data_IF_382732111278
#
_entry.id   IF_382732111278
#
_cell.length_a   1.000
_cell.length_b   1.000
_cell.length_c   1.000
_cell.angle_alpha   90.00
_cell.angle_beta   90.00
_cell.angle_gamma   90.00
#
_symmetry.space_group_name_H-M   'P 1'
#
loop_
_entity.id
_entity.type
_entity.pdbx_description
1 polymer ?
#
# COMPACT_ATOMS: atom_id res chain seq x y z
N UNK A 1 -9.94 -4.42 -16.34
CA UNK A 1 -10.38 -3.20 -17.18
C UNK A 1 -11.10 -2.20 -17.04
N UNK A 2 -10.69 -0.80 -17.15
CA UNK A 2 -11.52 0.61 -17.38
C UNK A 2 -12.54 -0.20 -18.22
N UNK A 3 -13.83 -0.03 -17.79
CA UNK A 3 -14.89 -0.32 -19.05
C UNK A 3 -15.13 0.69 -20.14
N UNK A 4 -14.31 1.85 -20.20
CA UNK A 4 -14.64 3.24 -21.18
C UNK A 4 -13.66 2.93 -22.05
N UNK A 5 -14.12 3.98 -23.25
CA UNK A 5 -13.05 3.61 -24.54
C UNK A 5 -11.81 5.13 -24.52
N UNK A 6 -13.13 6.02 -23.79
CA UNK A 6 -11.84 7.83 -23.75
C UNK A 6 -12.22 8.65 -22.42
N UNK A 7 -11.08 9.19 -22.53
CA UNK A 7 -11.55 9.99 -21.24
C UNK A 7 -12.91 10.70 -21.36
N UNK A 8 -13.44 11.35 -22.30
CA UNK A 8 -14.78 11.98 -22.42
C UNK A 8 -15.94 10.89 -22.32
N UNK A 9 -15.23 9.68 -22.42
CA UNK A 9 -16.76 8.35 -22.11
C UNK A 9 -16.66 8.28 -20.35
N UNK A 10 -15.39 8.12 -20.14
CA UNK A 10 -15.76 8.49 -18.30
C UNK A 10 -16.17 9.45 -18.21
N UNK A 11 -15.55 10.38 -18.48
CA UNK A 11 -16.17 11.90 -17.62
C UNK A 11 -18.21 12.42 -17.89
N UNK A 12 -18.11 11.59 -18.96
CA UNK A 12 -19.49 11.66 -19.27
C UNK A 12 -20.08 10.71 -18.51
N UNK A 13 -19.80 9.28 -17.92
CA UNK A 13 -20.13 8.47 -17.08
C UNK A 13 -20.50 8.85 -15.99
N UNK A 14 -19.06 9.59 -15.32
CA UNK A 14 -19.17 10.00 -13.99
C UNK A 14 -20.14 11.35 -13.56
N UNK A 15 -20.73 12.02 -14.52
CA UNK A 15 -21.58 13.19 -14.43
C UNK A 15 -20.38 14.27 -13.83
N UNK A 16 -19.09 14.15 -13.98
CA UNK A 16 -17.99 15.32 -13.65
C UNK A 16 -17.00 15.08 -14.56
N UNK A 17 -16.13 16.00 -14.43
CA UNK A 17 -14.30 16.02 -15.30
C UNK A 17 -13.92 15.24 -14.00
N UNK A 18 -12.90 14.49 -14.95
CA UNK A 18 -11.34 13.53 -14.52
C UNK A 18 -10.90 14.63 -13.60
N UNK A 19 -10.47 14.35 -12.39
CA UNK A 19 -9.03 14.76 -11.74
C UNK A 19 -7.79 15.01 -12.31
N UNK A 20 -6.79 15.37 -11.56
CA UNK A 20 -5.46 15.13 -12.88
C UNK A 20 -4.98 13.60 -12.29
N UNK A 21 -5.38 13.29 -11.16
CA UNK A 21 -4.82 11.84 -10.59
C UNK A 21 -5.59 10.63 -11.69
N UNK A 22 -6.91 11.19 -11.67
CA UNK A 22 -7.98 10.13 -12.89
C UNK A 22 -6.99 10.06 -13.91
N UNK A 23 -6.89 11.34 -14.73
CA UNK A 23 -6.94 11.62 -16.05
C UNK A 23 -5.21 10.34 -15.82
N UNK A 24 -4.86 10.57 -15.13
CA UNK A 24 -3.03 10.18 -15.58
C UNK A 24 -3.21 8.80 -15.28
N UNK A 25 -4.24 8.33 -14.14
CA UNK A 25 -4.40 6.85 -14.31
C UNK A 25 -5.07 6.00 -15.20
N UNK A 26 -6.15 6.37 -16.08
CA UNK A 26 -6.35 6.35 -17.34
C UNK A 26 -5.59 6.43 -18.14
N UNK A 27 -4.82 7.00 -18.68
CA UNK A 27 -3.84 7.15 -19.97
C UNK A 27 -2.93 6.03 -19.51
N UNK A 28 -2.47 5.56 -18.09
CA UNK A 28 -1.40 4.57 -17.62
C UNK A 28 -1.80 3.12 -18.04
N UNK A 29 -3.50 3.26 -17.48
CA UNK A 29 -3.71 1.91 -17.43
C UNK A 29 -4.66 1.51 -18.93
N UNK A 30 -4.52 2.21 -19.90
CA UNK A 30 -5.54 2.28 -21.03
C UNK A 30 -4.80 1.19 -22.04
N UNK A 31 -3.19 0.65 -21.97
CA UNK A 31 -2.41 -0.01 -22.66
C UNK A 31 -1.71 -1.09 -22.09
N UNK A 32 -2.14 -1.33 -20.34
CA UNK A 32 -1.88 -2.11 -19.83
C UNK A 32 -2.55 -3.28 -20.12
N UNK A 33 -1.90 -4.81 -19.39
CA UNK A 33 -2.29 -5.66 -19.41
C UNK A 33 -3.35 -5.95 -18.00
N UNK A 34 -4.38 -6.32 -17.86
CA UNK A 34 -4.85 -6.73 -16.31
C UNK A 34 -3.98 -7.36 -15.18
N UNK A 35 -2.95 -8.22 -15.56
CA UNK A 35 -1.88 -8.65 -14.86
C UNK A 35 -1.18 -7.84 -14.28
N UNK A 36 -0.24 -6.70 -15.42
CA UNK A 36 0.18 -5.44 -15.00
C UNK A 36 -0.75 -4.49 -13.68
N UNK A 37 -1.94 -4.46 -14.16
CA UNK A 37 -2.64 -3.67 -13.02
C UNK A 37 -2.82 -3.81 -11.56
N UNK A 38 -3.15 -5.68 -11.53
CA UNK A 38 -3.40 -6.46 -10.73
C UNK A 38 -1.88 -6.60 -9.98
N UNK A 39 -0.51 -6.48 -10.88
CA UNK A 39 0.54 -6.47 -10.19
C UNK A 39 1.09 -4.91 -9.10
N UNK A 40 -0.03 -3.91 -9.61
CA UNK A 40 0.72 -2.54 -9.09
C UNK A 40 -0.30 -2.78 -6.57
N UNK A 41 -0.99 -3.87 -6.70
CA UNK A 41 -1.04 -4.11 -5.59
C UNK A 41 -0.04 -4.60 -4.73
N UNK A 42 0.77 -5.24 -5.36
CA UNK A 42 2.18 -5.50 -4.40
C UNK A 42 2.76 -3.77 -4.36
N UNK A 43 2.73 -3.26 -5.17
CA UNK A 43 3.74 -2.22 -4.23
C UNK A 43 2.22 -0.79 -3.53
N UNK A 44 1.08 -0.87 -3.52
CA UNK A 44 0.09 -0.45 -2.57
C UNK A 44 0.77 -1.16 -1.57
N UNK A 45 0.39 -2.84 -1.20
CA UNK A 45 1.01 -3.17 -0.18
C UNK A 45 1.85 -3.11 0.16
N UNK A 46 2.98 -3.13 -0.30
CA UNK A 46 4.31 -1.86 -0.29
C UNK A 46 4.21 -0.97 0.80
N UNK A 47 3.51 0.16 0.23
CA UNK A 47 3.58 1.32 0.96
C UNK A 47 2.62 1.45 2.14
N UNK A 48 1.74 0.87 1.69
CA UNK A 48 0.97 0.74 3.58
C UNK A 48 1.56 0.40 4.12
N UNK A 49 2.11 -1.23 4.59
CA UNK A 49 2.73 -2.18 5.54
C UNK A 49 4.52 -1.08 5.86
N UNK A 50 4.67 -0.45 4.66
CA UNK A 50 5.70 0.65 5.23
C UNK A 50 5.92 2.02 6.04
N UNK A 51 4.36 2.39 5.12
CA UNK A 51 3.65 3.87 5.89
C UNK A 51 3.17 4.09 7.08
N UNK A 52 1.95 2.94 7.06
CA UNK A 52 1.35 3.02 8.51
C UNK A 52 1.47 3.21 9.98
N UNK A 53 2.67 1.95 9.92
CA UNK A 53 3.52 1.54 10.98
C UNK A 53 4.46 2.90 11.47
N UNK A 54 5.17 3.54 10.56
CA UNK A 54 5.80 4.86 10.99
C UNK A 54 5.60 6.02 11.77
N UNK A 55 3.97 6.06 12.10
CA UNK A 55 3.65 7.54 12.89
C UNK A 55 3.87 6.68 14.25
N UNK A 56 3.50 5.29 14.73
CA UNK A 56 4.00 4.42 15.98
C UNK A 56 5.19 4.27 16.31
N UNK A 57 5.96 4.00 15.19
CA UNK A 57 7.04 3.38 15.08
C UNK A 57 8.49 5.25 15.94
N UNK A 58 7.84 6.17 15.40
CA UNK A 58 8.24 7.57 15.31
C UNK A 58 7.58 7.50 17.45
N UNK A 59 6.68 7.25 17.23
CA UNK A 59 6.04 7.89 19.11
C UNK A 59 6.61 7.00 19.53
N UNK A 60 7.41 5.90 19.50
CA UNK A 60 7.72 4.74 20.29
C UNK A 60 9.44 5.24 20.24
N UNK A 61 10.11 5.67 19.64
CA UNK A 61 11.11 6.25 19.50
C UNK A 61 11.58 7.59 20.27
N UNK A 62 10.58 8.57 19.79
CA UNK A 62 10.50 9.76 21.01
C UNK A 62 10.00 9.70 22.29
N UNK A 63 9.79 8.27 23.00
CA UNK A 63 8.79 8.33 24.04
C UNK A 63 7.76 8.92 24.68
N UNK A 64 7.28 9.03 23.65
CA UNK A 64 5.73 10.09 24.48
C UNK A 64 5.24 9.60 25.66
N UNK A 65 5.46 10.01 27.08
CA UNK A 65 4.70 9.77 28.18
C UNK A 65 3.27 9.64 28.26
N UNK A 66 2.58 10.51 27.66
CA UNK A 66 1.22 10.77 27.03
C UNK A 66 0.63 9.79 26.40
N UNK A 67 1.65 8.56 25.69
CA UNK A 67 0.91 7.83 24.73
C UNK A 67 0.76 6.49 25.98
N UNK A 68 2.31 6.25 26.63
CA UNK A 68 2.41 5.07 27.54
C UNK A 68 1.18 4.68 28.33
N UNK A 69 0.25 5.51 28.62
CA UNK A 69 -0.33 5.36 29.45
C UNK A 69 -1.98 4.27 28.49
N UNK A 70 -1.34 4.66 27.54
CA UNK A 70 -2.72 4.11 26.36
C UNK A 70 -1.74 2.97 25.95
N UNK A 71 -0.75 2.56 26.24
CA UNK A 71 0.06 1.17 25.61
C UNK A 71 -0.53 -0.24 26.57
N UNK A 72 -0.69 -1.06 25.90
CA UNK A 72 -1.70 -2.82 26.95
C UNK A 72 -0.42 -2.43 27.37
N UNK A 73 1.25 -2.17 26.87
CA UNK A 73 2.39 -2.88 28.28
C UNK A 73 3.43 -1.29 27.81
N UNK A 74 3.14 -0.20 28.90
CA UNK A 74 4.13 0.62 29.31
C UNK A 74 5.57 0.23 29.39
N UNK A 75 6.30 -1.00 29.84
CA UNK A 75 7.58 -1.02 30.86
C UNK A 75 8.04 -1.71 29.32
N UNK A 76 7.46 -1.98 28.20
CA UNK A 76 8.10 -2.59 27.13
C UNK A 76 9.09 -1.27 26.09
N UNK A 77 10.03 -1.09 26.19
CA UNK A 77 10.63 0.71 25.22
C UNK A 77 11.43 0.21 24.22
N UNK A 78 10.99 -0.32 22.46
CA UNK A 78 11.77 -0.99 21.62
C UNK A 78 12.79 0.77 21.24
N UNK A 79 13.86 -0.06 21.13
CA UNK A 79 15.10 0.66 20.63
C UNK A 79 14.97 0.81 19.08
N UNK A 80 15.42 1.70 18.02
CA UNK A 80 15.51 2.10 16.84
C UNK A 80 16.09 0.47 15.74
N UNK A 81 16.98 0.03 16.69
CA UNK A 81 17.47 -1.45 15.92
C UNK A 81 16.67 -2.88 15.93
N UNK A 82 15.83 -2.36 16.84
CA UNK A 82 15.02 -3.68 17.00
C UNK A 82 13.61 -3.41 16.34
N UNK A 83 13.25 -1.84 16.55
CA UNK A 83 12.47 -1.31 15.45
C UNK A 83 12.43 -1.62 13.75
N UNK A 84 13.33 -1.53 13.62
CA UNK A 84 14.77 -2.10 12.06
C UNK A 84 14.68 -3.44 12.02
N UNK A 85 15.05 -3.91 12.81
CA UNK A 85 14.60 -5.68 12.42
C UNK A 85 13.41 -5.99 12.46
N UNK A 86 12.34 -5.58 13.37
CA UNK A 86 10.91 -5.82 12.75
C UNK A 86 10.78 -5.31 11.29
N UNK A 87 10.86 -4.53 10.86
CA UNK A 87 10.72 -4.21 9.58
C UNK A 87 11.29 -4.42 8.43
N UNK A 88 12.72 -5.18 8.77
CA UNK A 88 13.50 -6.24 8.10
C UNK A 88 12.72 -7.22 8.05
N UNK A 89 12.18 -8.06 8.89
CA UNK A 89 11.86 -9.21 9.08
C UNK A 89 10.23 -9.21 8.26
N UNK A 90 9.75 -7.92 8.41
CA UNK A 90 8.17 -7.94 7.45
C UNK A 90 8.35 -7.88 6.15
N UNK A 91 9.34 -7.49 5.82
CA UNK A 91 9.73 -6.89 4.45
C UNK A 91 10.12 -8.15 3.63
N UNK A 92 10.95 -8.77 4.45
CA UNK A 92 11.58 -10.48 3.73
C UNK A 92 10.18 -11.07 3.55
N UNK A 93 9.42 -10.93 4.96
CA UNK A 93 7.97 -11.80 4.45
C UNK A 93 7.41 -11.45 2.95
N UNK A 94 7.39 -9.97 3.36
CA UNK A 94 6.65 -9.44 2.02
C UNK A 94 7.16 -10.35 1.15
N UNK A 95 8.39 -10.01 0.79
CA UNK A 95 9.31 -10.41 -0.47
C UNK A 95 9.20 -11.98 -0.88
N UNK A 96 8.95 -12.21 0.26
CA UNK A 96 8.93 -14.19 -0.01
C UNK A 96 7.57 -14.98 0.05
N UNK A 97 6.75 -14.46 0.16
CA UNK A 97 5.66 -14.84 0.65
C UNK A 97 4.41 -13.73 -0.15
N UNK A 98 3.76 -12.68 -0.02
CA UNK A 98 3.01 -11.69 -0.54
C UNK A 98 3.27 -11.72 -2.03
N UNK A 99 4.40 -11.02 -2.36
CA UNK A 99 4.67 -10.45 -3.85
C UNK A 99 4.25 -11.80 -4.53
N UNK A 100 5.43 -13.41 -4.26
CA UNK A 100 4.71 -14.27 -5.15
C UNK A 100 3.40 -15.04 -4.76
N UNK A 101 2.41 -14.77 -3.89
CA UNK A 101 0.77 -14.72 -3.67
C UNK A 101 0.51 -13.85 -4.86
N UNK A 102 1.25 -12.44 -4.79
CA UNK A 102 0.10 -11.58 -5.81
C UNK A 102 0.40 -12.15 -7.20
N UNK A 103 1.84 -12.19 -7.61
CA UNK A 103 2.05 -12.56 -8.71
C UNK A 103 1.08 -14.16 -9.35
N UNK A 104 0.76 -15.27 -8.42
CA UNK A 104 0.02 -16.49 -8.99
C UNK A 104 -1.07 -16.54 -8.49
N UNK A 105 -1.84 -15.15 -7.58
CA UNK A 105 -3.08 -15.09 -7.37
C UNK A 105 -3.77 -14.63 -9.14
N UNK A 106 -3.33 -13.82 -9.80
CA UNK A 106 -3.71 -13.76 -10.67
C UNK A 106 -4.92 -14.44 -11.63
N UNK A 107 -4.09 -15.38 -12.24
CA UNK A 107 -5.36 -16.60 -12.73
C UNK A 107 -6.53 -17.29 -12.27
N UNK A 108 -6.60 -16.95 -11.06
CA UNK A 108 -7.51 -17.31 -9.96
C UNK A 108 -8.65 -16.57 -9.76
N UNK A 109 -7.90 -15.53 -10.21
CA UNK A 109 -9.37 -14.20 -10.52
C UNK A 109 -10.17 -13.67 -11.69
N UNK A 110 -9.15 -14.25 -12.99
CA UNK A 110 -10.01 -14.17 -13.74
C UNK A 110 -11.29 -15.09 -13.73
#
# INVERSE_FOLDING_TARGET
MLPYDSLEGAELALGRNLTVAERLWFSYSAHKSDYILYTHNCLFVFLVFSLVPLPWALVELYSFDAVDRFKLQPRVKRSFPELFKCYKDVLHQFIFVVAPLIAVSFPVLE
#
